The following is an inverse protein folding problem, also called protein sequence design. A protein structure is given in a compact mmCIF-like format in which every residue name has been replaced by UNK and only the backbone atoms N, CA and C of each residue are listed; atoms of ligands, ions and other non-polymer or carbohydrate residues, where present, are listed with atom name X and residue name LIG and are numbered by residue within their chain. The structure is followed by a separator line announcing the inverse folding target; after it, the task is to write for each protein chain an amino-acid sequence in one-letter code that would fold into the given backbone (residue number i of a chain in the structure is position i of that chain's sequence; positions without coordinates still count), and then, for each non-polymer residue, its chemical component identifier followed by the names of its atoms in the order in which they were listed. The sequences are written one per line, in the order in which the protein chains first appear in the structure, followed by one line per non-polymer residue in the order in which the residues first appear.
data_IF_160724487490
#
_entry.id   IF_160724487490
#
_cell.length_a   1.000
_cell.length_b   1.000
_cell.length_c   1.000
_cell.angle_alpha   90.00
_cell.angle_beta   90.00
_cell.angle_gamma   90.00
#
_symmetry.space_group_name_H-M   'P 1'
#
loop_
_entity.id
_entity.type
_entity.pdbx_description
1 polymer ?
#
# COMPACT_ATOMS: atom_id res chain seq x y z
N UNK A 1 -3.88 -7.59 -20.60
CA UNK A 1 -3.20 -6.73 -20.06
C UNK A 1 -2.47 -5.57 -20.85
N UNK A 2 -2.56 -4.50 -21.54
CA UNK A 2 -1.77 -3.81 -22.31
C UNK A 2 -0.24 -3.90 -22.42
N UNK A 3 0.62 -4.43 -23.14
CA UNK A 3 1.94 -4.82 -22.78
C UNK A 3 2.38 -3.34 -22.87
N UNK A 4 3.28 -2.67 -22.13
CA UNK A 4 3.90 -1.19 -21.41
C UNK A 4 3.60 -1.08 -20.52
N UNK A 5 2.29 -1.39 -20.18
CA UNK A 5 2.03 -0.56 -18.85
C UNK A 5 2.50 -1.49 -18.05
N UNK A 6 3.38 -1.13 -16.47
CA UNK A 6 4.15 -1.63 -15.77
C UNK A 6 3.50 -1.77 -14.42
N UNK A 7 2.70 -2.43 -14.10
CA UNK A 7 2.08 -3.01 -13.01
C UNK A 7 2.50 -4.29 -12.55
N UNK A 8 2.28 -5.02 -11.57
CA UNK A 8 2.64 -6.15 -10.77
C UNK A 8 2.98 -5.99 -9.58
N UNK A 9 2.27 -7.29 -8.56
CA UNK A 9 2.42 -7.52 -7.69
C UNK A 9 3.83 -7.29 -6.15
N UNK A 10 3.64 -6.37 -5.21
CA UNK A 10 4.83 -5.91 -4.70
C UNK A 10 4.94 -7.18 -3.76
N UNK A 11 3.88 -7.58 -2.60
CA UNK A 11 3.36 -8.37 -1.55
C UNK A 11 2.32 -9.21 -1.10
N UNK A 12 2.25 -9.90 -0.91
CA UNK A 12 0.61 -11.03 -0.99
C UNK A 12 1.05 -10.91 1.03
N UNK A 13 0.27 -10.65 1.71
CA UNK A 13 0.31 -10.47 2.98
C UNK A 13 -1.18 -11.28 3.43
N UNK A 14 -0.48 -11.93 5.04
CA UNK A 14 -1.70 -12.43 5.51
C UNK A 14 -2.21 -11.99 6.91
N UNK A 15 -3.34 -11.43 6.24
CA UNK A 15 -4.34 -10.30 7.65
C UNK A 15 -5.43 -11.27 8.93
N UNK A 16 -4.79 -10.56 10.09
CA UNK A 16 -5.67 -11.57 11.00
C UNK A 16 -7.23 -11.85 10.13
N UNK A 17 -7.63 -13.19 11.10
CA UNK A 17 -9.04 -13.41 10.33
C UNK A 17 -8.74 -14.39 8.96
N UNK A 18 -7.50 -14.75 8.83
CA UNK A 18 -7.40 -15.95 7.36
C UNK A 18 -7.97 -15.00 6.24
N UNK A 19 -7.70 -13.85 6.13
CA UNK A 19 -7.85 -12.78 5.16
C UNK A 19 -6.37 -12.93 4.15
N UNK A 20 -6.63 -12.08 3.25
CA UNK A 20 -5.26 -11.52 2.16
C UNK A 20 -5.20 -10.61 1.27
N UNK A 21 -4.42 -10.11 1.51
CA UNK A 21 -4.35 -8.13 0.94
C UNK A 21 -2.63 -8.74 -0.06
N UNK A 22 -3.49 -8.31 -0.82
CA UNK A 22 -2.05 -7.77 -2.50
C UNK A 22 -1.92 -6.51 -2.36
N UNK A 23 -0.48 -6.37 -2.21
CA UNK A 23 -0.10 -5.16 -2.74
C UNK A 23 0.28 -4.94 -4.45
N UNK A 24 0.11 -3.56 -4.78
CA UNK A 24 0.31 -3.69 -6.16
C UNK A 24 0.72 -2.32 -7.04
N UNK A 25 1.68 -2.40 -7.79
CA UNK A 25 1.77 -0.92 -8.11
C UNK A 25 1.10 -0.99 -9.61
N UNK A 26 0.64 0.47 -9.75
CA UNK A 26 0.17 0.29 -11.39
C UNK A 26 1.47 1.52 -12.01
N UNK A 27 1.06 1.53 -13.55
CA UNK A 27 1.39 2.86 -13.79
C UNK A 27 0.72 4.12 -13.26
N UNK A 28 1.45 5.02 -13.64
CA UNK A 28 0.64 6.76 -13.73
C UNK A 28 0.71 6.99 -12.23
N UNK A 29 1.83 6.24 -11.16
CA UNK A 29 1.93 6.42 -9.98
C UNK A 29 0.50 6.09 -9.15
N UNK A 30 -0.01 4.91 -9.21
CA UNK A 30 -0.51 4.68 -7.90
C UNK A 30 -0.29 2.74 -7.08
N UNK A 31 -0.49 2.72 -6.18
CA UNK A 31 0.10 1.74 -5.73
C UNK A 31 -2.14 1.09 -5.22
N UNK A 32 -1.93 -0.14 -5.26
CA UNK A 32 -3.38 -0.52 -4.85
C UNK A 32 -3.53 -2.08 -4.47
N UNK A 33 -4.17 -2.06 -3.27
CA UNK A 33 -4.09 -2.88 -2.43
C UNK A 33 -5.68 -3.41 -2.53
N UNK A 34 -5.56 -4.89 -2.89
CA UNK A 34 -7.15 -5.52 -2.79
C UNK A 34 -6.77 -7.04 -1.51
N UNK A 35 -7.94 -6.65 -0.75
CA UNK A 35 -7.95 -7.38 0.16
C UNK A 35 -9.33 -8.37 0.16
N UNK A 36 -9.00 -10.05 0.41
CA UNK A 36 -10.15 -11.00 0.20
C UNK A 36 -10.24 -11.39 1.30
N UNK A 37 -11.58 -12.20 1.30
CA UNK A 37 -12.07 -12.77 2.87
C UNK A 37 -11.17 -14.34 2.85
N UNK A 38 -10.92 -15.23 3.25
CA UNK A 38 -10.89 -16.47 3.36
C UNK A 38 -11.04 -17.18 2.11
N UNK A 39 -12.48 -17.12 2.10
CA UNK A 39 -12.76 -17.61 0.89
C UNK A 39 -12.16 -17.20 -0.50
N UNK A 40 -11.69 -16.17 -0.54
CA UNK A 40 -11.23 -15.72 -2.06
C UNK A 40 -12.22 -14.31 -2.22
N UNK A 41 -13.36 -14.17 -1.92
CA UNK A 41 -14.56 -12.98 -2.02
C UNK A 41 -13.59 -11.97 -1.61
N UNK A 42 -13.65 -10.71 -2.38
CA UNK A 42 -13.41 -9.64 -1.91
C UNK A 42 -14.10 -9.07 -0.17
N UNK A 43 -12.64 -8.65 0.24
CA UNK A 43 -13.78 -8.15 1.53
C UNK A 43 -14.27 -6.65 1.51
N UNK A 44 -14.96 -6.40 1.62
CA UNK A 44 -15.97 -5.07 1.06
C UNK A 44 -15.82 -4.21 1.93
N UNK A 45 -14.89 -4.96 3.42
CA UNK A 45 -15.07 -4.20 4.47
C UNK A 45 -13.97 -2.89 4.50
N UNK A 46 -12.98 -2.82 3.22
CA UNK A 46 -11.90 -2.32 2.87
C UNK A 46 -12.09 -1.74 1.94
N UNK A 47 -11.12 -0.58 1.73
CA UNK A 47 -11.13 0.38 0.58
C UNK A 47 -12.61 0.57 0.08
N UNK A 48 -12.64 0.52 -1.06
CA UNK A 48 -13.94 0.38 -1.83
C UNK A 48 -14.27 -0.82 -2.71
N UNK A 49 -15.23 -1.65 -1.97
CA UNK A 49 -15.07 -3.15 -2.73
C UNK A 49 -14.05 -3.81 -2.48
N UNK A 50 -13.31 -3.56 -2.06
CA UNK A 50 -12.37 -4.75 -1.58
C UNK A 50 -11.09 -3.92 -2.32
N UNK A 51 -10.73 -3.11 -2.85
CA UNK A 51 -9.86 -1.83 -3.75
C UNK A 51 -9.61 -0.74 -3.31
N UNK A 52 -8.36 -0.94 -2.37
CA UNK A 52 -8.13 0.73 -2.07
C UNK A 52 -7.12 0.80 -3.03
N UNK A 53 -6.88 2.22 -3.60
CA UNK A 53 -6.30 3.06 -5.08
C UNK A 53 -5.40 4.08 -4.32
N UNK A 54 -4.50 4.20 -3.87
CA UNK A 54 -3.54 5.37 -3.45
C UNK A 54 -2.60 5.90 -4.32
N UNK A 55 -3.13 7.03 -4.34
CA UNK A 55 -2.21 7.72 -5.41
C UNK A 55 -0.54 8.11 -4.64
N UNK A 56 0.05 8.12 -5.47
CA UNK A 56 1.21 7.57 -4.99
C UNK A 56 2.80 8.59 -6.08
N UNK A 57 2.29 9.30 -6.20
CA UNK A 57 3.42 10.24 -7.54
C UNK A 57 4.74 10.28 -7.07
N UNK A 58 5.50 9.88 -7.85
CA UNK A 58 7.17 10.16 -7.13
C UNK A 58 7.43 9.48 -5.40
N UNK A 59 6.42 8.65 -5.37
CA UNK A 59 6.80 6.99 -4.15
C UNK A 59 6.58 6.13 -5.24
N UNK A 60 7.98 5.06 -4.67
CA UNK A 60 7.90 3.27 -4.81
C UNK A 60 7.74 2.33 -3.67
N UNK A 61 7.17 1.71 -3.50
CA UNK A 61 6.66 0.62 -2.44
C UNK A 61 7.54 -0.35 -2.78
N UNK A 62 8.52 -0.82 -1.87
CA UNK A 62 8.90 -2.05 -2.02
C UNK A 62 8.44 -2.88 -1.41
N UNK A 63 8.19 -2.61 -0.18
CA UNK A 63 7.86 -3.73 1.14
C UNK A 63 6.27 -3.46 1.43
N UNK A 64 5.53 -4.27 2.25
CA UNK A 64 4.51 -4.57 2.75
C UNK A 64 4.68 -5.12 4.22
N UNK A 65 3.67 -4.98 5.21
CA UNK A 65 3.22 -5.63 5.96
C UNK A 65 2.09 -5.25 7.22
N UNK A 66 1.99 -6.17 7.62
CA UNK A 66 0.31 -6.48 8.18
C UNK A 66 0.95 -6.69 9.63
N UNK A 67 0.71 -5.28 10.74
CA UNK A 67 0.61 -5.44 12.00
C UNK A 67 -0.37 -6.93 12.74
N UNK A 68 -0.16 -6.66 14.31
CA UNK A 68 -1.22 -7.86 14.59
C UNK A 68 -2.42 -7.40 14.76
N UNK A 69 -2.46 -5.66 14.63
CA UNK A 69 -4.08 -5.24 15.01
C UNK A 69 -5.02 -4.91 13.45
N UNK A 70 -3.95 -5.79 12.12
CA UNK A 70 -4.66 -5.44 11.29
C UNK A 70 -4.12 -4.41 10.34
N UNK A 71 -3.09 -3.40 10.96
CA UNK A 71 -2.94 -2.11 10.06
C UNK A 71 -1.60 -2.63 9.39
N UNK A 72 -1.73 -1.71 8.68
CA UNK A 72 -0.56 -2.26 7.11
C UNK A 72 0.30 -0.89 6.86
N UNK A 73 1.79 -1.49 7.08
CA UNK A 73 2.66 -0.80 6.59
C UNK A 73 3.20 -0.98 5.20
N UNK A 74 3.21 -0.21 4.51
CA UNK A 74 3.85 0.07 2.97
C UNK A 74 5.31 1.38 3.37
N UNK A 75 6.22 0.66 2.56
CA UNK A 75 8.11 1.29 3.08
C UNK A 75 8.36 1.07 1.13
N UNK A 76 9.29 2.44 1.06
CA UNK A 76 10.02 2.47 -0.35
C UNK A 76 10.70 3.34 -0.36
N UNK A 77 11.08 4.12 -1.57
CA UNK A 77 11.64 5.31 -1.58
C UNK A 77 10.65 6.41 -2.26
N UNK A 78 11.28 7.83 -1.51
CA UNK A 78 10.37 9.08 -2.31
C UNK A 78 10.93 9.68 -3.55
N UNK A 79 10.92 10.48 -4.54
CA UNK A 79 10.99 11.11 -4.87
C UNK A 79 11.17 12.37 -4.86
N UNK A 80 11.52 13.66 -3.85
CA UNK A 80 10.68 14.51 -4.22
C UNK A 80 10.76 15.77 -5.49
N UNK A 81 12.16 15.32 -5.80
CA UNK A 81 12.82 16.05 -7.31
C UNK A 81 13.83 16.17 -7.52
N UNK A 82 14.65 16.83 -8.37
CA UNK A 82 16.05 16.72 -8.83
C UNK A 82 16.58 15.37 -8.58
N UNK A 83 17.60 14.90 -7.90
CA UNK A 83 18.35 13.60 -7.41
C UNK A 83 17.79 13.04 -6.13
N UNK A 84 17.31 13.93 -5.80
CA UNK A 84 17.14 13.66 -4.47
C UNK A 84 16.39 12.26 -3.82
N UNK A 85 16.77 11.06 -2.94
CA UNK A 85 15.73 10.38 -3.00
C UNK A 85 15.70 10.14 -1.60
N UNK A 86 14.38 9.67 -0.97
CA UNK A 86 14.15 9.64 0.51
C UNK A 86 13.69 8.58 0.77
N UNK A 87 13.67 7.85 1.97
CA UNK A 87 12.59 6.96 1.99
C UNK A 87 11.37 7.15 2.84
N UNK A 88 10.55 6.50 2.73
CA UNK A 88 9.04 6.53 3.20
C UNK A 88 8.69 5.53 4.09
N UNK A 89 7.74 5.81 5.04
CA UNK A 89 7.10 4.67 5.52
C UNK A 89 5.79 4.81 5.46
N UNK A 90 4.55 4.68 4.93
CA UNK A 90 3.16 4.92 5.92
C UNK A 90 2.39 3.94 5.91
N UNK A 91 1.50 3.81 7.16
CA UNK A 91 0.52 3.14 7.81
C UNK A 91 -0.56 3.36 7.02
N UNK A 92 -1.21 2.16 7.66
CA UNK A 92 -2.80 2.53 6.87
C UNK A 92 -3.85 1.64 8.05
N UNK A 93 -4.89 2.17 8.33
CA UNK A 93 -5.69 1.56 9.52
C UNK A 93 -6.41 0.00 8.34
N UNK A 94 -7.08 -0.72 9.22
CA UNK A 94 -7.23 -1.92 8.86
C UNK A 94 -8.27 -1.61 7.52
N UNK A 95 -9.31 -0.58 7.89
CA UNK A 95 -10.19 -0.46 6.78
C UNK A 95 -9.46 0.16 5.33
N UNK A 96 -8.16 0.08 5.21
CA UNK A 96 -7.41 0.95 4.25
C UNK A 96 -7.03 2.24 4.50
N UNK A 97 -7.70 3.13 5.61
CA UNK A 97 -7.87 4.42 5.54
C UNK A 97 -6.47 4.97 6.06
N UNK A 98 -5.96 5.90 5.74
CA UNK A 98 -4.61 6.77 6.74
C UNK A 98 -4.57 6.54 8.27
N UNK A 99 -3.45 6.14 8.68
CA UNK A 99 -3.34 6.30 10.21
C UNK A 99 -2.67 7.28 10.35
N UNK A 100 -3.67 8.43 10.81
CA UNK A 100 -3.09 10.11 10.95
C UNK A 100 -2.12 9.80 12.59
N UNK A 101 -2.27 8.98 13.04
CA UNK A 101 -1.69 8.60 14.48
C UNK A 101 -0.08 8.80 14.19
N UNK A 102 0.09 8.12 13.14
CA UNK A 102 1.43 7.54 12.39
C UNK A 102 2.30 8.93 11.81
N UNK A 103 3.42 9.06 12.02
CA UNK A 103 3.93 10.26 11.40
C UNK A 103 3.55 11.58 11.30
N UNK A 104 3.40 11.89 9.88
CA UNK A 104 2.30 13.05 9.50
C UNK A 104 1.38 12.73 8.48
N UNK A 105 0.26 13.00 9.48
CA UNK A 105 -0.85 12.55 8.75
C UNK A 105 -0.46 10.64 7.77
N UNK A 106 -0.40 10.14 8.21
CA UNK A 106 0.14 8.49 8.08
C UNK A 106 1.20 8.35 7.82
N UNK A 107 2.28 9.11 7.31
CA UNK A 107 3.17 9.16 6.49
C UNK A 107 4.28 9.71 6.68
N UNK A 108 6.07 9.03 7.32
CA UNK A 108 6.96 9.18 7.13
C UNK A 108 8.13 9.03 6.53
N UNK A 109 8.39 9.98 6.47
CA UNK A 109 9.94 10.39 5.05
C UNK A 109 11.33 10.73 6.11
N UNK A 110 12.29 10.12 5.52
CA UNK A 110 13.48 9.80 5.95
C UNK A 110 14.11 10.41 5.15
N UNK A 111 15.20 11.57 5.37
CA UNK A 111 15.83 11.90 3.99
C UNK A 111 17.02 11.24 4.03
N UNK A 112 17.97 11.19 2.98
CA UNK A 112 19.07 10.98 2.58
C UNK A 112 19.75 11.57 2.58
#
# INVERSE_FOLDING_TARGET
MPIGQQSGLIDILFVPGGKIAAVMYSDYGYVKIARFQSNGQADVTFGVQGLLTIPAPNFRVFDAAVLADGKILLAGSYFPGGNAVDFFVTRLNPDGSPDTTFGNAGIFTVNQ
#
